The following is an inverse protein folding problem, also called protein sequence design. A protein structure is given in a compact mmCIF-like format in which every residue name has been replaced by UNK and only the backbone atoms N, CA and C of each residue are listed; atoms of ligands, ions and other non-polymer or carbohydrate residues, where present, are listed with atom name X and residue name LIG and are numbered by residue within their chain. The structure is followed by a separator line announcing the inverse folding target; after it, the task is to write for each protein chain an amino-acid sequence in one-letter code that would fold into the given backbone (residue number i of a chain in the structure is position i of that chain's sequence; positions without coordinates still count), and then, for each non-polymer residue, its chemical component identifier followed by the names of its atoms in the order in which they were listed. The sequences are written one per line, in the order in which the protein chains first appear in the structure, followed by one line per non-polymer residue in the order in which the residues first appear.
data_IF_153110930548
#
_entry.id   IF_153110930548
#
_cell.length_a   1.000
_cell.length_b   1.000
_cell.length_c   1.000
_cell.angle_alpha   90.00
_cell.angle_beta   90.00
_cell.angle_gamma   90.00
#
_symmetry.space_group_name_H-M   'P 1'
#
loop_
_entity.id
_entity.type
_entity.pdbx_description
1 polymer ?
#
# COMPACT_ATOMS: atom_id res chain seq x y z
N UNK A 1 -7.81 2.31 20.33
CA UNK A 1 -8.31 1.25 18.96
C UNK A 1 -7.22 -0.04 18.90
N UNK A 2 -6.64 -1.08 18.69
CA UNK A 2 -5.99 -1.76 18.48
C UNK A 2 -5.01 -1.60 17.59
N UNK A 3 -5.58 -0.61 16.16
CA UNK A 3 -4.66 -0.36 14.68
C UNK A 3 -3.01 0.26 15.20
N UNK A 4 -2.99 1.07 16.89
CA UNK A 4 -1.81 1.90 17.29
C UNK A 4 -0.95 0.73 17.56
N UNK A 5 -2.04 -0.73 18.65
CA UNK A 5 -0.75 -1.37 18.92
C UNK A 5 -0.20 -2.61 18.57
N UNK A 6 -0.96 -2.38 17.55
CA UNK A 6 -0.30 -3.51 16.17
C UNK A 6 0.68 -2.90 15.57
N UNK A 7 0.71 -1.44 15.23
CA UNK A 7 2.22 -0.88 14.37
C UNK A 7 3.43 -1.16 15.55
N UNK A 8 3.99 -2.03 14.69
CA UNK A 8 5.60 -2.18 15.69
C UNK A 8 6.43 -2.26 14.83
N UNK A 9 7.49 -1.45 15.26
CA UNK A 9 8.79 -0.84 14.60
C UNK A 9 9.45 -2.19 13.51
N UNK A 10 9.38 -3.43 14.22
CA UNK A 10 9.97 -4.68 13.60
C UNK A 10 9.22 -4.87 11.65
N UNK A 11 7.71 -5.12 12.17
CA UNK A 11 6.74 -5.33 12.05
C UNK A 11 6.67 -4.70 10.49
N UNK A 12 6.55 -3.41 10.84
CA UNK A 12 6.83 -2.03 9.88
C UNK A 12 7.77 -1.91 8.93
N UNK A 13 9.18 -2.69 9.45
CA UNK A 13 10.35 -2.74 8.77
C UNK A 13 10.37 -3.92 7.73
N UNK A 14 9.94 -4.85 8.34
CA UNK A 14 9.50 -5.97 7.30
C UNK A 14 8.70 -6.17 5.87
N UNK A 15 7.39 -5.40 6.15
CA UNK A 15 6.35 -4.56 5.39
C UNK A 15 7.16 -4.27 4.44
N UNK A 16 7.87 -2.88 4.66
CA UNK A 16 8.75 -1.49 3.75
C UNK A 16 9.90 -2.66 3.12
N UNK A 17 10.53 -4.19 3.59
CA UNK A 17 11.34 -4.63 2.93
C UNK A 17 10.45 -5.74 1.46
N UNK A 18 9.07 -6.20 2.44
CA UNK A 18 8.55 -7.30 1.23
C UNK A 18 8.42 -6.16 0.16
N UNK A 19 7.64 -5.18 0.17
CA UNK A 19 7.04 -4.20 -0.64
C UNK A 19 8.46 -3.60 -1.62
N UNK A 20 9.67 -3.37 -1.11
CA UNK A 20 10.43 -2.72 -2.14
C UNK A 20 11.30 -4.25 -2.91
N UNK A 21 11.29 -5.11 -2.28
CA UNK A 21 11.78 -6.45 -3.14
C UNK A 21 10.44 -6.96 -3.92
N UNK A 22 9.07 -6.87 -3.51
CA UNK A 22 8.17 -7.25 -4.56
C UNK A 22 8.06 -6.67 -5.79
N UNK A 23 8.28 -4.95 -5.61
CA UNK A 23 8.16 -3.93 -6.62
C UNK A 23 9.58 -4.18 -7.31
N UNK A 24 10.74 -3.85 -6.76
CA UNK A 24 12.01 -4.40 -7.81
C UNK A 24 11.67 -6.16 -8.93
N UNK A 25 11.43 -6.93 -8.31
CA UNK A 25 11.58 -8.35 -8.65
C UNK A 25 9.70 -8.87 -9.18
N UNK A 26 8.95 -8.14 -8.90
CA UNK A 26 7.69 -8.98 -9.77
C UNK A 26 7.02 -7.65 -10.84
N UNK A 27 7.32 -6.40 -10.60
CA UNK A 27 7.22 -4.72 -11.21
C UNK A 27 8.65 -4.34 -11.91
N UNK A 28 9.45 -5.16 -11.83
CA UNK A 28 10.56 -4.68 -12.74
C UNK A 28 11.37 -2.85 -11.94
N UNK A 29 10.87 -2.30 -11.12
CA UNK A 29 11.22 -0.79 -10.85
C UNK A 29 12.44 -0.91 -10.27
N UNK A 30 13.08 -0.76 -10.58
CA UNK A 30 14.75 -0.57 -10.34
C UNK A 30 15.02 0.03 -8.76
N UNK A 31 14.34 1.05 -8.84
CA UNK A 31 14.54 2.29 -7.71
C UNK A 31 13.17 2.60 -6.76
N UNK A 32 12.43 1.78 -6.42
CA UNK A 32 11.18 1.79 -5.98
C UNK A 32 11.13 3.08 -4.72
N UNK A 33 10.44 3.99 -5.35
CA UNK A 33 9.92 5.00 -4.44
C UNK A 33 8.74 4.51 -3.61
N UNK A 34 9.14 4.67 -2.54
CA UNK A 34 7.77 3.81 -1.40
C UNK A 34 7.55 5.13 -0.56
N UNK A 35 5.96 5.65 -0.25
CA UNK A 35 5.85 6.45 0.79
C UNK A 35 5.01 5.78 2.17
N UNK A 36 5.30 6.28 3.60
CA UNK A 36 4.63 5.54 4.57
C UNK A 36 3.80 6.85 5.01
N UNK A 37 2.46 6.20 5.46
CA UNK A 37 1.47 7.00 5.89
C UNK A 37 1.49 7.46 7.33
N UNK A 38 1.52 8.11 8.23
CA UNK A 38 1.00 8.60 9.91
C UNK A 38 -0.32 7.37 10.04
N UNK A 39 -0.19 7.76 11.19
CA UNK A 39 -1.29 6.81 11.79
C UNK A 39 -2.24 7.85 11.95
N UNK A 40 -1.98 8.84 12.38
CA UNK A 40 -2.34 9.90 13.49
C UNK A 40 -2.79 10.96 12.06
N UNK A 41 -3.70 11.43 12.53
CA UNK A 41 -4.03 12.93 11.87
C UNK A 41 -2.69 13.66 11.73
N UNK A 42 -2.53 14.76 10.48
CA UNK A 42 -1.27 15.39 10.25
C UNK A 42 0.02 14.52 10.61
N UNK A 43 -0.10 13.48 10.29
CA UNK A 43 0.91 12.46 10.78
C UNK A 43 1.69 12.91 12.16
N UNK A 44 0.41 13.29 12.92
CA UNK A 44 0.82 13.43 14.83
C UNK A 44 1.51 14.91 15.34
N UNK A 45 1.83 15.79 14.40
CA UNK A 45 2.06 16.70 14.52
C UNK A 45 2.93 16.94 15.69
N UNK A 46 4.45 16.25 15.22
CA UNK A 46 5.15 16.35 16.30
C UNK A 46 5.17 16.32 17.38
N UNK A 47 4.22 14.85 17.69
CA UNK A 47 3.82 14.14 18.69
C UNK A 47 2.75 14.91 19.84
N UNK A 48 1.84 15.64 19.21
CA UNK A 48 0.86 16.22 20.05
C UNK A 48 -0.61 15.58 19.84
N UNK A 49 -0.76 15.50 18.68
CA UNK A 49 -1.80 14.29 18.54
C UNK A 49 -2.06 12.74 18.48
N UNK A 50 -0.74 12.18 18.74
CA UNK A 50 0.19 11.03 19.03
C UNK A 50 1.44 10.87 18.69
N UNK A 51 2.36 9.68 19.99
CA UNK A 51 3.43 9.59 19.39
C UNK A 51 3.96 8.56 18.58
N UNK A 52 3.17 8.06 17.68
CA UNK A 52 3.16 6.44 17.36
C UNK A 52 4.32 6.82 15.83
N UNK A 53 3.91 8.06 15.32
CA UNK A 53 4.87 8.21 14.53
C UNK A 53 6.38 8.89 14.80
N UNK A 54 6.59 9.38 15.96
CA UNK A 54 8.19 9.40 16.13
C UNK A 54 8.40 7.99 16.82
N UNK A 55 7.56 7.36 17.73
CA UNK A 55 8.17 6.36 18.68
C UNK A 55 8.37 4.87 17.81
N UNK A 56 7.36 4.73 16.67
CA UNK A 56 7.64 3.54 16.05
C UNK A 56 7.81 3.98 14.26
N UNK A 57 7.03 4.45 13.70
CA UNK A 57 7.11 5.01 12.44
C UNK A 57 8.41 5.60 11.91
N UNK A 58 8.57 6.50 11.98
CA UNK A 58 9.79 7.07 11.73
C UNK A 58 11.10 6.33 11.67
N UNK A 59 11.33 5.40 13.00
CA UNK A 59 12.37 4.85 13.58
C UNK A 59 12.31 3.59 12.53
N UNK A 60 10.98 2.95 12.11
CA UNK A 60 11.56 2.11 11.39
C UNK A 60 11.33 2.62 9.79
N UNK A 61 11.31 3.43 9.59
CA UNK A 61 11.50 4.05 7.92
C UNK A 61 13.01 4.53 7.86
N UNK A 62 13.65 5.13 9.04
CA UNK A 62 15.28 5.52 9.35
C UNK A 62 16.06 4.10 9.17
N UNK A 63 15.51 3.32 9.73
CA UNK A 63 16.42 1.82 9.63
C UNK A 63 15.77 1.37 8.44
N UNK A 64 15.19 1.27 7.73
CA UNK A 64 14.80 0.78 6.13
C UNK A 64 15.95 1.83 5.40
N UNK A 65 15.81 3.22 5.22
CA UNK A 65 16.42 3.97 4.39
C UNK A 65 18.62 3.70 4.83
N UNK A 66 18.84 3.39 6.43
CA UNK A 66 20.49 3.20 6.30
C UNK A 66 20.62 1.27 5.56
N UNK A 67 19.58 0.28 5.30
CA UNK A 67 19.64 -0.11 4.74
C UNK A 67 19.54 -0.24 2.91
N UNK A 68 19.32 1.12 2.50
CA UNK A 68 19.35 1.73 0.73
C UNK A 68 17.94 1.63 0.53
N UNK A 69 17.14 1.57 1.48
CA UNK A 69 15.46 1.43 0.58
C UNK A 69 15.08 3.09 0.73
N UNK A 70 14.66 3.31 -0.97
CA UNK A 70 13.98 4.45 -1.04
C UNK A 70 12.93 4.60 -0.19
N UNK A 71 12.88 5.04 0.54
CA UNK A 71 11.37 5.24 1.23
C UNK A 71 11.27 6.46 2.26
N UNK A 72 10.27 7.14 2.35
CA UNK A 72 9.74 8.36 2.79
C UNK A 72 8.80 8.15 3.58
N UNK A 73 8.65 8.94 4.82
CA UNK A 73 7.56 9.63 5.59
C UNK A 73 8.14 9.90 6.85
N UNK A 74 6.65 10.04 7.96
CA UNK A 74 5.54 9.40 7.90
C UNK A 74 5.10 10.78 7.23
N UNK A 75 3.93 10.22 5.96
CA UNK A 75 3.01 11.70 5.32
C UNK A 75 1.82 11.45 6.21
N UNK A 76 1.38 12.73 6.13
CA UNK A 76 -0.11 13.46 6.61
C UNK A 76 -1.41 12.32 5.44
N UNK A 77 -2.15 11.81 6.11
CA UNK A 77 -2.77 11.04 4.89
C UNK A 77 -3.59 11.61 3.88
N UNK A 78 -4.53 12.93 4.76
CA UNK A 78 -4.92 13.87 4.08
C UNK A 78 -4.72 14.79 2.89
N UNK A 79 -2.88 14.85 2.85
CA UNK A 79 -2.69 15.09 1.64
C UNK A 79 -1.24 14.38 0.95
N UNK A 80 -0.77 13.53 1.31
CA UNK A 80 -0.72 12.84 0.50
C UNK A 80 -1.03 11.90 -1.02
N UNK A 81 -1.85 12.11 -1.49
CA UNK A 81 -2.89 11.55 -2.64
C UNK A 81 -2.69 12.46 -3.66
N UNK A 82 -1.92 13.77 -3.21
CA UNK A 82 -1.74 14.79 -4.11
C UNK A 82 -0.93 14.12 -5.63
N UNK A 83 -2.00 14.78 -6.58
CA UNK A 83 -1.51 14.28 -8.23
C UNK A 83 -0.08 14.65 -8.07
N UNK A 84 1.10 15.99 -7.60
CA UNK A 84 2.33 15.58 -7.64
C UNK A 84 2.98 14.24 -7.07
N UNK A 85 2.37 14.02 -5.82
CA UNK A 85 2.96 13.22 -5.16
C UNK A 85 2.53 11.22 -5.71
N UNK A 86 1.30 11.60 -6.49
CA UNK A 86 0.45 10.17 -6.75
C UNK A 86 1.98 10.01 -8.23
N UNK A 87 2.23 10.83 -8.98
CA UNK A 87 3.08 10.77 -10.06
C UNK A 87 4.71 10.23 -9.44
N UNK A 88 5.24 11.01 -8.61
CA UNK A 88 6.32 10.10 -7.99
C UNK A 88 6.33 9.33 -6.66
N UNK A 89 5.27 8.15 -6.92
CA UNK A 89 5.52 7.33 -5.92
C UNK A 89 4.59 6.12 -6.38
N UNK A 90 5.69 4.70 -6.25
CA UNK A 90 5.41 3.67 -6.98
C UNK A 90 4.69 2.66 -5.78
N UNK A 91 4.59 3.23 -4.33
CA UNK A 91 3.36 2.59 -3.58
C UNK A 91 3.46 3.68 -2.33
N UNK A 92 2.64 3.53 -1.54
CA UNK A 92 2.25 4.11 -0.38
C UNK A 92 2.19 2.42 0.79
N UNK A 93 2.25 2.66 1.85
CA UNK A 93 1.91 2.15 2.86
C UNK A 93 1.14 2.84 3.95
N UNK A 94 -0.14 2.43 3.69
CA UNK A 94 -0.94 2.76 4.70
C UNK A 94 -1.41 1.97 6.50
N UNK A 95 -1.36 2.50 6.96
CA UNK A 95 -1.63 1.68 8.39
C UNK A 95 -3.21 1.39 8.95
N UNK A 96 -3.81 1.37 8.30
CA UNK A 96 -5.07 0.53 8.26
C UNK A 96 -6.04 0.79 6.93
N UNK A 97 -6.95 0.02 6.66
CA UNK A 97 -8.10 -0.36 5.28
C UNK A 97 -8.38 1.25 4.58
N UNK A 98 -8.80 2.08 5.72
CA UNK A 98 -9.85 3.29 5.10
C UNK A 98 -9.02 4.29 5.13
N UNK A 99 -7.67 4.54 4.82
CA UNK A 99 -6.50 5.58 5.23
C UNK A 99 -6.23 5.40 3.47
N UNK A 100 -5.94 4.12 2.74
CA UNK A 100 -6.19 4.17 1.70
C UNK A 100 -7.03 3.60 0.49
N UNK A 101 -7.71 2.86 0.94
CA UNK A 101 -9.15 2.02 0.37
C UNK A 101 -10.04 3.12 -0.65
N UNK A 102 -10.07 4.29 0.23
CA UNK A 102 -11.43 5.09 -0.65
C UNK A 102 -10.49 5.83 -1.70
N UNK A 103 -9.17 6.02 -1.42
CA UNK A 103 -8.59 6.87 -2.45
C UNK A 103 -8.63 6.14 -3.84
N UNK A 104 -7.87 4.81 -3.38
CA UNK A 104 -7.73 4.17 -4.46
C UNK A 104 -9.18 3.46 -5.47
N UNK A 105 -10.22 3.59 -5.02
CA UNK A 105 -11.94 3.16 -5.24
C UNK A 105 -12.14 4.43 -6.12
N UNK A 106 -12.02 5.59 -5.66
CA UNK A 106 -12.09 6.87 -6.32
C UNK A 106 -10.79 7.28 -7.72
N UNK A 107 -9.59 6.68 -7.72
CA UNK A 107 -8.94 6.53 -8.95
C UNK A 107 -8.53 5.61 -9.79
N UNK A 108 -9.79 4.36 -9.14
CA UNK A 108 -9.50 3.31 -10.26
C UNK A 108 -10.68 2.52 -10.11
N UNK A 109 -11.38 2.80 -10.04
CA UNK A 109 -12.91 2.11 -9.92
C UNK A 109 -13.20 0.65 -10.84
N UNK A 110 -12.76 -0.39 -10.17
CA UNK A 110 -13.61 -1.35 -11.62
C UNK A 110 -12.09 -2.11 -12.07
N UNK A 111 -11.22 -1.01 -11.99
CA UNK A 111 -9.52 -1.83 -12.42
C UNK A 111 -8.70 -2.31 -11.67
N UNK A 112 -8.93 -1.65 -9.83
CA UNK A 112 -8.02 -2.50 -9.05
C UNK A 112 -7.85 -3.57 -8.65
N UNK A 113 -6.56 -4.21 -8.56
CA UNK A 113 -7.04 -5.80 -8.31
C UNK A 113 -5.85 -5.48 -7.08
N UNK A 114 -5.93 -6.95 -6.32
CA UNK A 114 -5.08 -7.28 -5.19
C UNK A 114 -3.80 -8.29 -5.62
N UNK A 115 -2.55 -7.96 -4.99
CA UNK A 115 -1.39 -8.69 -5.31
C UNK A 115 -0.72 -8.90 -4.18
N UNK A 116 -0.46 -10.49 -3.62
CA UNK A 116 -0.10 -10.42 -3.03
C UNK A 116 1.49 -10.88 -2.16
N UNK A 117 2.65 -10.12 -2.09
CA UNK A 117 3.69 -10.00 -1.82
C UNK A 117 4.55 -10.78 -0.28
N UNK A 118 5.91 -11.05 -0.76
CA UNK A 118 6.45 -11.86 0.37
C UNK A 118 5.60 -13.39 0.37
N UNK A 119 5.25 -13.90 -0.77
CA UNK A 119 4.93 -15.36 -0.96
C UNK A 119 5.43 -16.05 -1.71
N UNK A 120 6.21 -16.83 -2.17
CA UNK A 120 6.87 -18.19 -3.15
C UNK A 120 5.81 -18.09 -4.22
N UNK A 121 4.58 -17.43 -4.42
CA UNK A 121 4.11 -17.62 -5.54
C UNK A 121 3.74 -16.54 -6.10
N UNK A 122 2.98 -16.15 -7.30
CA UNK A 122 1.86 -15.37 -7.32
C UNK A 122 0.90 -15.64 -7.51
N UNK A 123 0.00 -14.59 -6.77
CA UNK A 123 -1.40 -14.21 -6.24
C UNK A 123 -1.50 -13.23 -6.56
N UNK A 124 -2.34 -12.80 -7.61
CA UNK A 124 -3.17 -11.66 -7.68
C UNK A 124 -4.74 -12.11 -7.66
N UNK A 125 -5.60 -11.48 -7.41
CA UNK A 125 -6.84 -11.43 -7.35
C UNK A 125 -8.10 -10.17 -7.77
N UNK A 126 -8.98 -9.81 -7.79
CA UNK A 126 -9.82 -9.08 -8.13
C UNK A 126 -9.92 -8.39 -6.80
N UNK A 127 -10.59 -6.96 -7.12
CA UNK A 127 -10.77 -5.93 -5.70
C UNK A 127 -12.19 -5.53 -5.68
N UNK A 128 -13.05 -6.76 -5.94
CA UNK A 128 -14.38 -6.52 -5.36
C UNK A 128 -14.87 -7.58 -4.59
N UNK A 129 -15.26 -7.71 -3.71
CA UNK A 129 -16.56 -8.51 -3.17
C UNK A 129 -17.05 -9.65 -4.08
N UNK A 130 -17.78 -11.01 -3.30
CA UNK A 130 -18.90 -12.16 -4.03
C UNK A 130 -19.91 -11.25 -4.64
N UNK A 131 -19.91 -10.28 -4.70
CA UNK A 131 -21.57 -9.48 -5.13
C UNK A 131 -22.65 -10.39 -5.35
N UNK A 132 -23.47 -10.62 -4.16
CA UNK A 132 -24.03 -11.79 -4.05
C UNK A 132 -25.43 -11.38 -5.04
N UNK A 133 -26.23 -10.21 -4.81
CA UNK A 133 -26.78 -8.90 -5.22
C UNK A 133 -27.31 -9.16 -6.67
N UNK A 134 -25.93 -9.42 -7.11
CA UNK A 134 -25.91 -9.36 -8.96
C UNK A 134 -26.26 -11.28 -9.21
N UNK A 135 -25.59 -11.96 -8.59
CA UNK A 135 -25.51 -13.50 -8.69
C UNK A 135 -26.93 -13.74 -9.63
N UNK A 136 -26.80 -14.18 -10.91
CA UNK A 136 -27.64 -14.83 -12.17
C UNK A 136 -28.86 -13.25 -12.07
N UNK A 137 -28.21 -12.34 -12.47
CA UNK A 137 -29.13 -11.13 -12.43
C UNK A 137 -28.69 -10.26 -13.51
N UNK A 138 -27.69 -10.00 -13.43
CA UNK A 138 -26.45 -8.83 -14.33
C UNK A 138 -25.40 -9.40 -14.37
N UNK A 139 -24.58 -8.72 -15.72
CA UNK A 139 -23.30 -8.84 -15.74
C UNK A 139 -22.13 -7.98 -15.28
N UNK A 140 -21.20 -8.89 -14.51
CA UNK A 140 -19.97 -8.07 -13.10
C UNK A 140 -19.31 -7.65 -14.46
N UNK A 141 -19.16 -6.19 -14.03
CA UNK A 141 -17.54 -5.99 -14.63
C UNK A 141 -16.43 -6.80 -14.63
N UNK A 142 -15.84 -6.70 -15.79
CA UNK A 142 -14.94 -7.76 -15.98
C UNK A 142 -13.30 -7.16 -16.03
N UNK A 143 -13.25 -5.76 -15.89
CA UNK A 143 -11.92 -4.70 -16.02
C UNK A 143 -10.92 -5.93 -14.71
N UNK A 144 -11.43 -5.79 -13.50
CA UNK A 144 -10.11 -5.90 -12.38
C UNK A 144 -10.15 -7.49 -12.43
N UNK A 145 -10.47 -8.26 -13.23
CA UNK A 145 -10.67 -9.84 -13.81
C UNK A 145 -9.35 -9.88 -14.51
N UNK A 146 -10.05 -9.32 -15.70
CA UNK A 146 -8.72 -8.57 -17.04
C UNK A 146 -7.17 -8.63 -16.29
N UNK A 147 -7.66 -7.14 -15.69
CA UNK A 147 -6.19 -7.21 -14.96
C UNK A 147 -5.65 -7.53 -14.30
N UNK A 148 -6.05 -8.66 -13.12
CA UNK A 148 -5.58 -9.72 -12.64
C UNK A 148 -4.54 -10.85 -13.16
N UNK A 149 -5.19 -11.22 -14.20
CA UNK A 149 -4.86 -12.10 -15.27
C UNK A 149 -3.56 -11.48 -15.88
N UNK A 150 -3.91 -10.08 -16.38
CA UNK A 150 -2.62 -9.64 -16.94
C UNK A 150 -1.05 -9.39 -16.10
N UNK A 151 -1.88 -9.05 -14.44
CA UNK A 151 -0.47 -8.86 -13.57
C UNK A 151 -0.16 -9.92 -13.06
N UNK A 152 -1.10 -11.09 -13.25
CA UNK A 152 0.03 -12.79 -13.32
C UNK A 152 0.39 -13.18 -14.39
N UNK A 153 0.39 -12.75 -15.44
CA UNK A 153 1.67 -13.03 -16.33
C UNK A 153 2.77 -12.07 -17.04
N UNK A 154 2.74 -10.83 -16.58
CA UNK A 154 3.59 -9.74 -15.76
C UNK A 154 4.85 -10.50 -15.06
N UNK A 155 4.45 -10.80 -13.58
CA UNK A 155 4.55 -11.34 -12.68
C UNK A 155 5.55 -12.63 -12.94
N UNK A 156 5.48 -13.35 -14.22
CA UNK A 156 5.75 -14.51 -14.59
C UNK A 156 7.28 -14.28 -15.21
N UNK A 157 7.79 -12.88 -16.24
CA UNK A 157 8.47 -12.52 -16.77
C UNK A 157 9.43 -12.42 -16.35
#
# INVERSE_FOLDING_TARGET
SEVAKNIKKAKLMNIIQIVDAGLKKKFNIKKPKIRVLGLNPHAGESGKIGTEELKTIMPAINSCQKLGINVLGPLSADTAFNKKLLQDTDAYIAMFHDQALPVLKALSFGEAINTTLGIPIIRTSVDHGTALEIAGKSKPLLGSLQEAIIQAEIQLR
#
